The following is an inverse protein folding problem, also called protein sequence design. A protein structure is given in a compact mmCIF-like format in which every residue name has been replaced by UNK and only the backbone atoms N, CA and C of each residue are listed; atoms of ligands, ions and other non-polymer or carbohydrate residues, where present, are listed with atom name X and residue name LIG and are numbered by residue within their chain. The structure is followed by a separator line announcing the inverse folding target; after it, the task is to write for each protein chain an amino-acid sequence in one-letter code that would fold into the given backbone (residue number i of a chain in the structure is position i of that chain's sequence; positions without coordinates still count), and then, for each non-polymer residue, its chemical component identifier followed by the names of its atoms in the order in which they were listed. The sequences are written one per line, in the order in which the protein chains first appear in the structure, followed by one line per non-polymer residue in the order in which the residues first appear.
data_IF_856625159623
#
_entry.id   IF_856625159623
#
_cell.length_a   1.000
_cell.length_b   1.000
_cell.length_c   1.000
_cell.angle_alpha   90.00
_cell.angle_beta   90.00
_cell.angle_gamma   90.00
#
_symmetry.space_group_name_H-M   'P 1'
#
loop_
_entity.id
_entity.type
_entity.pdbx_description
1 polymer ?
#
# COMPACT_ATOMS: atom_id res chain seq x y z
N UNK A 1 6.81 -23.71 2.54
CA UNK A 1 6.72 -23.38 3.81
C UNK A 1 6.30 -21.60 3.60
N UNK A 2 5.20 -21.33 2.81
CA UNK A 2 5.68 -20.17 1.80
C UNK A 2 4.23 -19.19 2.36
N UNK A 3 3.09 -19.90 2.48
CA UNK A 3 1.60 -19.09 2.71
C UNK A 3 1.80 -18.94 4.14
N UNK A 4 2.54 -19.63 4.77
CA UNK A 4 2.46 -19.02 6.46
C UNK A 4 3.02 -17.92 6.73
N UNK A 5 4.68 -17.40 5.71
CA UNK A 5 5.16 -16.32 5.85
C UNK A 5 4.16 -14.91 5.34
N UNK A 6 3.69 -15.77 4.20
CA UNK A 6 2.56 -14.23 3.64
C UNK A 6 1.81 -13.73 4.93
N UNK A 7 0.48 -14.87 5.69
CA UNK A 7 0.19 -14.52 6.55
C UNK A 7 0.64 -14.17 7.42
N UNK A 8 2.16 -13.43 7.92
CA UNK A 8 2.12 -12.97 9.18
C UNK A 8 2.35 -11.88 8.57
N UNK A 9 1.53 -11.22 7.57
CA UNK A 9 1.67 -9.97 7.22
C UNK A 9 0.42 -8.55 8.01
N UNK A 10 0.36 -7.67 8.39
CA UNK A 10 -0.20 -7.42 9.54
C UNK A 10 -1.39 -7.03 8.40
N UNK A 11 -2.68 -7.37 8.54
CA UNK A 11 -4.07 -6.81 7.77
C UNK A 11 -3.92 -6.92 6.15
N UNK A 12 -3.63 -7.85 6.02
CA UNK A 12 -3.16 -8.46 4.49
C UNK A 12 -4.83 -8.55 3.79
N UNK A 13 -4.86 -8.37 2.72
CA UNK A 13 -6.06 -8.50 2.00
C UNK A 13 -5.79 -10.24 1.12
N UNK A 14 -7.17 -10.17 1.14
CA UNK A 14 -7.23 -11.49 0.09
C UNK A 14 -6.72 -11.72 -1.31
N UNK A 15 -6.73 -10.50 -2.04
CA UNK A 15 -6.30 -10.05 -3.73
C UNK A 15 -4.66 -9.91 -3.43
N UNK A 16 -4.34 -9.06 -2.22
CA UNK A 16 -2.98 -8.84 -1.60
C UNK A 16 -2.53 -10.22 -1.84
N UNK A 17 -2.87 -11.17 -1.26
CA UNK A 17 -2.13 -12.85 -0.94
C UNK A 17 -1.87 -13.20 -2.27
N UNK A 18 -3.17 -13.49 -2.65
CA UNK A 18 -3.36 -13.99 -4.21
C UNK A 18 -2.11 -13.42 -5.27
N UNK A 19 -2.02 -12.22 -5.17
CA UNK A 19 -1.32 -11.65 -5.98
C UNK A 19 0.21 -11.87 -5.76
N UNK A 20 0.69 -11.93 -4.41
CA UNK A 20 1.80 -12.14 -3.75
C UNK A 20 2.17 -13.71 -4.39
N UNK A 21 1.25 -14.85 -3.27
CA UNK A 21 1.33 -16.25 -4.09
C UNK A 21 1.93 -16.71 -5.47
N UNK A 22 1.09 -15.88 -6.72
CA UNK A 22 1.20 -15.91 -7.79
C UNK A 22 2.58 -15.33 -8.69
N UNK A 23 2.97 -14.04 -7.86
CA UNK A 23 4.41 -13.18 -8.20
C UNK A 23 5.66 -14.31 -7.43
N UNK A 24 5.67 -14.73 -6.68
CA UNK A 24 6.79 -15.35 -5.46
C UNK A 24 6.03 -17.17 -6.15
N UNK A 25 5.85 -17.17 -6.89
CA UNK A 25 5.48 -19.06 -7.77
C UNK A 25 6.73 -19.01 -8.73
N UNK A 26 7.48 -20.16 -8.14
CA UNK A 26 9.10 -20.51 -8.94
C UNK A 26 10.39 -19.33 -8.33
N UNK A 27 10.10 -19.29 -7.52
CA UNK A 27 11.27 -18.33 -6.99
C UNK A 27 11.99 -19.76 -5.81
N UNK A 28 13.02 -19.54 -5.71
CA UNK A 28 13.59 -20.25 -4.41
C UNK A 28 13.27 -19.74 -2.57
N UNK A 29 13.62 -20.51 -2.02
CA UNK A 29 13.11 -20.66 -0.50
C UNK A 29 14.31 -19.37 -0.30
N UNK A 30 15.10 -18.92 -0.84
CA UNK A 30 16.36 -17.78 -0.42
C UNK A 30 15.43 -16.47 -1.16
N UNK A 31 15.10 -16.86 -2.37
CA UNK A 31 14.74 -15.44 -2.95
C UNK A 31 13.07 -14.96 -2.25
N UNK A 32 12.76 -16.07 -2.05
CA UNK A 32 11.37 -15.47 -0.99
C UNK A 32 11.42 -14.69 -0.07
N UNK A 33 12.29 -14.98 0.59
CA UNK A 33 12.80 -14.73 2.03
C UNK A 33 13.13 -13.08 1.83
N UNK A 34 14.15 -13.02 1.03
CA UNK A 34 14.52 -11.68 0.52
C UNK A 34 13.53 -11.13 0.00
N UNK A 35 12.63 -11.54 -0.60
CA UNK A 35 11.00 -10.84 -1.25
C UNK A 35 10.69 -9.90 -0.02
N UNK A 36 9.60 -11.49 0.91
CA UNK A 36 8.96 -11.07 2.18
C UNK A 36 10.08 -9.75 2.74
N UNK A 37 11.50 -9.71 3.48
CA UNK A 37 11.94 -8.77 3.74
C UNK A 37 11.72 -7.32 3.56
N UNK A 38 12.31 -7.34 2.33
CA UNK A 38 12.23 -5.81 1.25
C UNK A 38 10.61 -5.81 0.80
N UNK A 39 9.72 -6.49 1.01
CA UNK A 39 8.51 -6.14 0.84
C UNK A 39 7.22 -5.92 1.87
N UNK A 40 7.97 -6.57 3.15
CA UNK A 40 7.30 -6.33 4.45
C UNK A 40 7.69 -4.89 5.09
N UNK A 41 8.73 -4.46 4.53
CA UNK A 41 9.45 -3.22 4.95
C UNK A 41 8.87 -1.95 4.34
N UNK A 42 8.20 -1.58 2.96
CA UNK A 42 7.70 -0.92 2.26
C UNK A 42 6.28 -0.71 2.26
N UNK A 43 5.16 -1.85 2.16
CA UNK A 43 4.27 -2.26 2.22
C UNK A 43 3.61 -1.37 3.54
N UNK A 44 1.96 -0.77 2.94
CA UNK A 44 1.30 -0.06 3.77
C UNK A 44 0.40 -0.58 3.77
N UNK A 45 -0.85 -0.82 5.14
CA UNK A 45 -1.92 -1.48 5.71
C UNK A 45 -2.49 -0.75 5.43
N UNK A 46 -4.03 -1.28 5.11
CA UNK A 46 -5.10 -0.15 4.98
C UNK A 46 -5.64 -0.07 6.25
N UNK A 47 -5.41 -0.03 7.37
CA UNK A 47 -5.78 0.57 8.08
C UNK A 47 -5.30 1.88 8.56
N UNK A 48 -3.64 1.43 8.58
CA UNK A 48 -2.54 3.13 8.74
C UNK A 48 -3.47 4.29 7.46
N UNK A 49 -3.76 3.84 6.57
CA UNK A 49 -4.05 4.60 5.36
C UNK A 49 -5.42 5.61 5.82
N UNK A 50 -6.38 4.29 5.98
CA UNK A 50 -7.53 5.05 6.79
C UNK A 50 -7.20 5.88 7.86
N UNK A 51 -6.26 5.59 9.00
CA UNK A 51 -6.16 6.68 10.23
C UNK A 51 -5.55 7.66 9.67
N UNK A 52 -4.48 7.81 8.40
CA UNK A 52 -4.18 8.80 8.25
C UNK A 52 -5.01 9.71 7.60
N UNK A 53 -6.19 9.49 6.52
CA UNK A 53 -6.99 10.07 6.08
C UNK A 53 -8.38 10.45 7.04
N UNK A 54 -8.49 10.01 8.19
CA UNK A 54 -9.25 10.64 8.89
C UNK A 54 -8.53 11.48 9.81
N UNK A 55 -6.81 11.59 9.83
CA UNK A 55 -6.41 12.93 10.96
C UNK A 55 -6.55 14.02 9.49
N UNK A 56 -6.15 13.62 8.00
CA UNK A 56 -6.89 14.41 7.38
C UNK A 56 -8.14 15.65 7.61
N UNK A 57 -8.96 14.84 7.87
CA UNK A 57 -10.53 16.08 8.52
C UNK A 57 -10.09 17.07 9.23
N UNK A 58 -8.74 16.76 10.29
CA UNK A 58 -8.90 17.88 11.46
C UNK A 58 -7.86 18.68 11.17
N UNK A 59 -7.64 18.54 10.24
CA UNK A 59 -6.46 19.66 9.79
C UNK A 59 -5.41 20.00 8.70
N UNK A 60 -5.01 18.63 8.20
CA UNK A 60 -3.64 18.41 7.22
C UNK A 60 -4.99 17.86 6.37
N UNK A 61 -5.81 18.17 5.10
CA UNK A 61 -5.77 17.40 3.84
C UNK A 61 -4.44 17.00 3.15
N UNK A 62 -4.96 15.72 2.69
CA UNK A 62 -4.11 15.55 1.78
C UNK A 62 -2.87 14.37 2.04
N UNK A 63 -2.57 14.59 2.86
CA UNK A 63 -0.79 13.54 3.76
C UNK A 63 -1.21 12.24 3.38
N UNK A 64 -2.31 11.33 3.17
CA UNK A 64 -2.45 10.11 2.90
C UNK A 64 -1.95 10.04 1.36
N UNK A 65 -2.12 11.15 0.45
CA UNK A 65 -1.71 11.29 -0.91
C UNK A 65 -0.24 10.97 -1.12
N UNK A 66 0.21 11.78 -0.03
CA UNK A 66 1.27 11.69 -0.27
C UNK A 66 2.42 10.49 0.62
N UNK A 67 1.86 10.00 1.26
CA UNK A 67 2.16 8.41 1.75
C UNK A 67 2.26 7.51 0.79
N UNK A 68 1.20 7.32 -0.14
CA UNK A 68 1.19 6.55 -1.37
C UNK A 68 1.57 6.82 -2.49
N UNK A 69 2.67 7.95 -2.23
CA UNK A 69 3.21 8.22 -3.35
C UNK A 69 2.52 9.21 -4.58
N UNK A 70 1.27 9.36 -4.56
CA UNK A 70 0.83 10.28 -5.13
C UNK A 70 1.29 12.15 -4.94
N UNK A 71 1.88 12.37 -4.77
CA UNK A 71 2.43 13.33 -4.44
C UNK A 71 1.96 14.83 -5.41
N UNK A 72 1.28 14.54 -6.58
CA UNK A 72 0.76 15.48 -7.68
C UNK A 72 -0.81 15.31 -6.87
N UNK A 73 -1.51 14.29 -6.24
CA UNK A 73 -2.68 14.61 -5.91
C UNK A 73 -2.74 15.32 -4.83
N UNK A 74 -1.42 14.61 -3.33
CA UNK A 74 -1.28 15.46 -2.68
C UNK A 74 -1.16 17.21 -2.44
N UNK A 75 -0.50 17.29 -3.32
CA UNK A 75 -0.37 19.11 -4.05
C UNK A 75 -1.32 19.86 -4.03
N UNK A 76 -2.39 19.13 -5.08
CA UNK A 76 -3.60 19.28 -5.71
C UNK A 76 -4.78 19.42 -4.17
N UNK A 77 -4.71 18.31 -3.29
CA UNK A 77 -5.35 18.34 -2.55
C UNK A 77 -5.36 19.40 -1.06
N UNK A 78 -3.78 19.54 -0.91
CA UNK A 78 -3.58 20.58 0.20
C UNK A 78 -3.65 22.35 -0.45
N UNK A 79 -3.60 22.34 -1.82
CA UNK A 79 -3.59 23.77 -2.65
C UNK A 79 -5.23 23.70 -2.72
N UNK A 80 -5.86 23.05 -2.19
CA UNK A 80 -7.75 23.44 -2.17
C UNK A 80 -8.31 22.95 -0.92
N UNK A 81 -7.37 22.59 0.24
CA UNK A 81 -8.56 22.53 1.50
C UNK A 81 -8.53 21.04 1.29
N UNK A 82 -8.47 20.03 0.80
CA UNK A 82 -9.27 19.07 0.69
C UNK A 82 -10.33 18.66 -0.77
N UNK A 83 -10.56 19.62 -1.32
CA UNK A 83 -11.33 19.61 -2.28
C UNK A 83 -12.98 19.75 -1.91
N UNK A 84 -13.20 20.59 -0.95
CA UNK A 84 -14.08 20.65 -0.47
C UNK A 84 -15.00 19.18 0.76
N UNK A 85 -13.83 18.47 1.26
CA UNK A 85 -14.26 17.22 2.70
C UNK A 85 -14.72 16.17 1.12
N UNK A 86 -15.18 16.43 -0.07
CA UNK A 86 -15.58 15.24 -0.88
C UNK A 86 -14.14 14.47 -1.14
N UNK A 87 -13.12 14.74 -1.40
CA UNK A 87 -11.95 14.30 -2.10
C UNK A 87 -11.28 13.09 -0.34
N UNK A 88 -11.67 13.95 0.82
CA UNK A 88 -11.56 12.82 1.95
C UNK A 88 -12.88 12.20 1.92
N UNK A 89 -13.50 11.84 1.63
CA UNK A 89 -14.86 10.81 1.72
C UNK A 89 -14.66 10.17 1.01
N UNK A 90 -14.28 10.48 -0.35
CA UNK A 90 -13.76 9.21 -1.46
C UNK A 90 -12.62 8.65 -0.99
N UNK A 91 -11.62 9.35 -0.84
CA UNK A 91 -10.72 8.20 -0.12
C UNK A 91 -10.69 7.56 0.88
N UNK A 92 -11.58 7.98 2.02
CA UNK A 92 -12.12 7.29 2.93
C UNK A 92 -12.66 6.04 2.62
N UNK A 93 -13.52 5.86 1.46
CA UNK A 93 -14.16 5.51 0.85
C UNK A 93 -13.39 3.97 0.43
N UNK A 94 -12.21 4.45 -0.68
CA UNK A 94 -11.40 3.92 -1.36
C UNK A 94 -9.86 3.41 -0.98
N UNK A 95 -10.06 3.98 0.69
CA UNK A 95 -8.82 3.39 1.22
C UNK A 95 -7.98 2.07 1.07
N UNK A 96 -8.97 1.00 0.90
CA UNK A 96 -8.24 -0.30 0.32
C UNK A 96 -7.73 -0.36 -0.43
N UNK A 97 -8.40 -0.19 -1.76
CA UNK A 97 -7.99 0.38 -3.14
C UNK A 97 -6.67 1.21 -3.27
N UNK A 98 -6.85 2.17 -2.64
CA UNK A 98 -5.20 2.81 -2.47
C UNK A 98 -4.11 1.79 -1.48
N UNK A 99 -4.06 1.24 -0.97
CA UNK A 99 -3.32 0.41 -0.23
C UNK A 99 -3.06 -0.59 -1.44
N UNK A 100 -3.93 -1.62 -1.77
CA UNK A 100 -3.83 -2.41 -2.79
C UNK A 100 -2.82 -1.74 -3.77
N UNK A 101 -3.20 -0.88 -4.47
CA UNK A 101 -2.82 -0.05 -5.82
C UNK A 101 -1.00 0.29 -5.16
N UNK A 102 -0.77 0.60 -3.96
CA UNK A 102 0.16 1.29 -3.65
C UNK A 102 1.29 -0.36 -3.46
N UNK A 103 0.67 -1.34 -2.71
CA UNK A 103 1.29 -2.24 -2.29
C UNK A 103 1.36 -3.38 -3.51
N UNK A 104 0.96 -3.31 -4.52
CA UNK A 104 0.81 -4.02 -5.96
C UNK A 104 2.04 -3.31 -6.61
N UNK A 105 2.19 -2.21 -6.79
CA UNK A 105 3.66 -1.57 -7.23
C UNK A 105 5.16 -1.75 -6.54
N UNK A 106 4.71 -1.89 -4.92
CA UNK A 106 6.09 -2.09 -3.95
C UNK A 106 6.63 -3.45 -4.46
N UNK A 107 5.35 -4.38 -4.55
CA UNK A 107 5.97 -5.69 -5.27
C UNK A 107 6.43 -6.15 -6.02
N UNK A 108 5.97 -5.30 -7.20
CA UNK A 108 6.31 -5.68 -8.60
C UNK A 108 7.87 -5.15 -8.43
N UNK A 109 7.85 -3.74 -8.11
CA UNK A 109 9.36 -3.41 -7.92
C UNK A 109 10.23 -4.47 -7.13
N UNK A 110 10.10 -4.97 -5.96
CA UNK A 110 10.57 -5.70 -5.09
C UNK A 110 11.12 -6.84 -5.93
N UNK A 111 10.28 -7.49 -6.59
CA UNK A 111 10.43 -8.74 -7.95
C UNK A 111 11.18 -8.56 -8.98
N UNK A 112 11.43 -7.30 -9.19
CA UNK A 112 12.51 -6.39 -10.40
C UNK A 112 13.80 -6.73 -9.76
N UNK A 113 13.89 -6.49 -8.51
CA UNK A 113 15.19 -6.22 -7.69
C UNK A 113 15.46 -8.18 -7.86
N UNK A 114 14.83 -8.51 -7.48
CA UNK A 114 15.07 -10.28 -7.10
C UNK A 114 15.58 -10.78 -7.89
N UNK A 115 14.78 -10.30 -9.16
CA UNK A 115 15.02 -11.17 -10.55
C UNK A 115 16.13 -11.00 -11.59
N UNK A 116 16.64 -9.64 -11.18
CA UNK A 116 17.86 -9.64 -12.07
C UNK A 116 18.88 -9.66 -11.52
#
# INVERSE_FOLDING_TARGET
MDQRMLMMLPGIQPDELMMLENMTKGLSDEQIGMFISMYSSKRKAPDTILLTTAIGFVGFNGIQRFLIGQVGMGILYFLTGGLCLIGTIMDLINHKQLASEYNQQQAMETMGMIRR
#
